data_IF_568721532729
#
_entry.id   IF_568721532729
#
_cell.length_a   1.000
_cell.length_b   1.000
_cell.length_c   1.000
_cell.angle_alpha   90.00
_cell.angle_beta   90.00
_cell.angle_gamma   90.00
#
_symmetry.space_group_name_H-M   'P 1'
#
loop_
_entity.id
_entity.type
_entity.pdbx_description
1 polymer ?
#
# COMPACT_ATOMS: atom_id res chain seq x y z
N UNK A 1 34.82 64.28 28.41
CA UNK A 1 34.06 65.31 27.89
C UNK A 1 34.09 65.38 26.38
N UNK A 2 33.60 64.98 25.19
CA UNK A 2 34.01 63.95 24.12
C UNK A 2 33.43 64.93 22.48
N UNK A 3 34.40 63.95 21.73
CA UNK A 3 34.29 63.66 20.46
C UNK A 3 34.46 62.78 19.62
N UNK A 4 34.14 61.31 19.73
CA UNK A 4 34.71 60.29 18.78
C UNK A 4 33.20 59.89 17.86
N UNK A 5 33.05 60.03 16.40
CA UNK A 5 31.86 59.14 15.80
C UNK A 5 32.39 59.91 14.58
N UNK A 6 32.58 59.02 13.31
CA UNK A 6 32.20 57.96 13.18
C UNK A 6 32.86 57.53 11.35
N UNK A 7 33.09 56.86 10.75
CA UNK A 7 33.61 56.35 9.46
C UNK A 7 32.57 55.53 9.37
N UNK A 8 32.32 56.16 7.98
CA UNK A 8 30.57 55.44 7.37
C UNK A 8 31.28 54.40 6.62
N UNK A 9 31.10 53.34 6.78
CA UNK A 9 31.23 52.05 5.67
C UNK A 9 30.07 52.22 4.39
N UNK A 10 30.70 52.28 3.41
CA UNK A 10 30.52 51.84 2.08
C UNK A 10 29.48 50.46 1.61
N UNK A 11 28.52 50.52 1.48
CA UNK A 11 27.24 49.29 0.86
C UNK A 11 27.85 48.93 -0.25
N UNK A 12 28.38 47.74 -0.07
CA UNK A 12 28.12 46.94 -1.36
C UNK A 12 26.83 46.38 -1.94
N UNK A 13 26.95 46.40 -2.96
CA UNK A 13 25.32 45.76 -3.41
C UNK A 13 25.51 44.83 -3.59
N UNK A 14 24.62 43.85 -3.33
CA UNK A 14 24.38 42.63 -2.98
C UNK A 14 23.55 42.08 -4.40
N UNK A 15 24.53 41.40 -5.28
CA UNK A 15 23.90 41.06 -6.77
C UNK A 15 23.15 40.09 -6.73
N UNK A 16 21.29 40.48 -7.08
CA UNK A 16 20.64 39.40 -7.10
C UNK A 16 20.61 38.19 -8.04
N UNK A 17 21.09 37.03 -7.22
CA UNK A 17 21.11 35.96 -8.34
C UNK A 17 19.64 35.82 -8.88
N UNK A 18 19.42 35.18 -9.92
CA UNK A 18 18.25 35.47 -10.78
C UNK A 18 17.33 33.94 -9.98
N UNK A 19 16.23 34.11 -9.98
CA UNK A 19 15.51 33.43 -9.72
C UNK A 19 15.17 31.84 -10.14
N UNK A 20 15.59 30.93 -9.22
CA UNK A 20 15.96 29.80 -9.82
C UNK A 20 14.33 28.91 -9.84
N UNK A 21 13.63 28.71 -11.41
CA UNK A 21 12.75 28.42 -11.74
C UNK A 21 12.39 26.93 -11.19
N UNK A 22 11.40 26.52 -10.38
CA UNK A 22 10.98 25.28 -9.59
C UNK A 22 11.30 24.49 -10.83
N UNK A 23 11.48 23.16 -10.76
CA UNK A 23 11.59 22.77 -12.02
C UNK A 23 10.28 21.46 -12.13
N UNK A 24 9.63 21.91 -13.35
CA UNK A 24 8.44 21.09 -13.85
C UNK A 24 8.11 19.83 -13.28
N UNK A 25 7.39 20.03 -12.13
CA UNK A 25 6.77 18.39 -12.34
C UNK A 25 5.96 18.31 -13.15
N UNK A 26 5.95 17.31 -13.99
CA UNK A 26 5.16 16.70 -15.28
C UNK A 26 4.03 15.88 -14.00
N UNK A 27 2.86 16.80 -14.46
CA UNK A 27 1.16 16.02 -13.62
C UNK A 27 1.29 15.01 -14.22
N UNK A 28 1.21 14.11 -12.75
CA UNK A 28 0.71 12.42 -12.56
C UNK A 28 -0.24 12.30 -13.35
N UNK A 29 0.03 11.36 -14.51
CA UNK A 29 -1.46 10.42 -15.13
C UNK A 29 -2.05 9.35 -14.40
N UNK A 30 -3.03 9.20 -14.92
CA UNK A 30 -4.27 7.87 -14.56
C UNK A 30 -3.20 6.80 -15.99
N UNK A 31 -2.89 6.04 -15.02
CA UNK A 31 -2.41 4.66 -15.51
C UNK A 31 -2.15 3.61 -14.83
N UNK A 32 -2.34 2.26 -14.96
CA UNK A 32 -1.94 1.13 -14.05
C UNK A 32 -1.28 1.41 -12.87
N UNK A 33 -1.50 1.03 -11.98
CA UNK A 33 -0.88 1.44 -10.66
C UNK A 33 0.56 0.63 -10.87
N UNK A 34 1.77 1.16 -10.38
CA UNK A 34 2.84 0.29 -10.39
C UNK A 34 3.20 -0.43 -9.06
N UNK A 35 3.97 -1.60 -9.38
CA UNK A 35 4.37 -2.46 -7.77
C UNK A 35 4.47 -1.39 -6.59
N UNK A 36 5.25 -0.13 -6.71
CA UNK A 36 5.45 0.15 -5.66
C UNK A 36 3.97 1.35 -5.02
N UNK A 37 2.92 1.05 -5.92
CA UNK A 37 1.83 1.64 -5.77
C UNK A 37 0.73 0.26 -4.79
N UNK A 38 1.09 -0.43 -5.13
CA UNK A 38 0.46 -1.87 -4.73
C UNK A 38 0.91 -2.15 -3.22
N UNK A 39 0.34 -2.49 -2.08
CA UNK A 39 0.31 -3.04 -0.61
C UNK A 39 -0.28 -4.32 -0.27
N UNK A 40 0.35 -5.22 -0.03
CA UNK A 40 0.28 -6.38 0.42
C UNK A 40 -0.02 -6.65 2.21
N UNK A 41 -1.37 -6.99 2.27
CA UNK A 41 -1.52 -6.79 4.10
C UNK A 41 -1.57 -8.53 4.14
N UNK A 42 -1.35 -9.02 5.92
CA UNK A 42 -1.29 -9.84 6.25
C UNK A 42 -2.88 -9.59 7.21
N UNK A 43 -2.98 -10.75 8.35
CA UNK A 43 -4.02 -10.72 9.62
C UNK A 43 -3.64 -12.31 9.57
N UNK A 44 -3.24 -12.51 11.16
CA UNK A 44 -3.88 -13.51 11.90
C UNK A 44 -5.68 -13.84 11.77
N UNK A 45 -5.98 -14.84 11.38
CA UNK A 45 -8.00 -14.92 11.01
C UNK A 45 -8.05 -14.92 12.60
N UNK A 46 -7.66 -15.74 13.44
CA UNK A 46 -8.28 -16.22 15.06
C UNK A 46 -8.35 -15.05 15.30
N UNK A 47 -7.03 -13.68 15.60
CA UNK A 47 -6.69 -13.27 16.47
C UNK A 47 -6.90 -11.20 15.89
N UNK A 48 -6.94 -11.64 14.79
CA UNK A 48 -7.22 -10.05 14.33
C UNK A 48 -8.69 -9.81 13.00
N UNK A 49 -8.80 -8.59 13.77
CA UNK A 49 -9.91 -7.83 12.73
C UNK A 49 -9.22 -7.24 11.73
N UNK A 50 -8.35 -6.33 11.41
CA UNK A 50 -7.44 -5.48 10.68
C UNK A 50 -6.48 -5.91 9.82
N UNK A 51 -6.03 -5.35 8.84
CA UNK A 51 -4.85 -5.84 8.21
C UNK A 51 -3.70 -5.32 8.26
N UNK A 52 -2.88 -5.43 8.64
CA UNK A 52 -1.29 -5.75 8.85
C UNK A 52 -0.68 -5.35 7.40
N UNK A 53 -0.09 -4.00 7.31
CA UNK A 53 0.78 -4.12 6.08
C UNK A 53 1.81 -4.85 6.01
N UNK A 54 2.74 -5.50 4.83
CA UNK A 54 3.58 -6.23 5.04
C UNK A 54 4.98 -4.77 4.86
N UNK A 55 5.72 -4.93 5.24
CA UNK A 55 6.93 -4.11 4.49
C UNK A 55 7.23 -3.93 3.47
N UNK A 56 7.72 -2.38 2.98
CA UNK A 56 7.81 -2.35 1.62
C UNK A 56 8.71 -3.53 0.84
N UNK A 57 9.73 -3.85 0.83
CA UNK A 57 10.23 -5.17 0.11
C UNK A 57 9.53 -6.13 0.31
N UNK A 58 8.14 -6.65 0.83
CA UNK A 58 7.70 -7.69 0.99
C UNK A 58 7.01 -7.63 -0.17
N UNK A 59 5.99 -6.95 0.19
CA UNK A 59 4.91 -6.08 -0.58
C UNK A 59 5.65 -5.96 -1.89
N UNK A 60 6.42 -5.80 -2.30
CA UNK A 60 7.46 -5.36 -4.03
C UNK A 60 7.34 -7.02 -4.36
N UNK A 61 8.41 -7.79 -3.24
CA UNK A 61 8.35 -9.06 -3.86
C UNK A 61 7.06 -10.05 -4.00
N UNK A 62 5.88 -9.97 -3.18
CA UNK A 62 5.01 -10.64 -3.26
C UNK A 62 3.96 -9.85 -4.83
N UNK A 63 4.30 -8.76 -4.76
CA UNK A 63 3.41 -8.53 -6.18
C UNK A 63 4.06 -8.60 -7.46
N UNK A 64 5.31 -8.68 -7.68
CA UNK A 64 5.91 -9.28 -8.74
C UNK A 64 5.47 -10.62 -8.78
N UNK A 65 5.86 -11.75 -7.94
CA UNK A 65 5.22 -13.16 -7.94
C UNK A 65 3.47 -13.15 -8.12
N UNK A 66 3.05 -12.02 -7.62
CA UNK A 66 1.29 -12.22 -8.41
C UNK A 66 1.24 -11.65 -9.61
N UNK A 67 1.85 -10.75 -10.07
CA UNK A 67 2.33 -10.45 -11.59
C UNK A 67 2.60 -11.41 -12.32
N UNK A 68 4.05 -12.19 -12.15
CA UNK A 68 4.55 -13.16 -12.79
C UNK A 68 3.06 -14.28 -13.13
N UNK A 69 2.43 -14.77 -11.84
CA UNK A 69 1.81 -15.55 -11.78
C UNK A 69 0.60 -15.34 -12.82
N UNK A 70 -0.32 -14.36 -12.58
CA UNK A 70 -1.52 -13.68 -13.29
C UNK A 70 -1.07 -13.09 -14.69
N UNK A 71 -0.45 -13.33 -15.08
CA UNK A 71 0.10 -12.71 -16.30
C UNK A 71 -0.04 -11.13 -16.64
N UNK A 72 0.31 -10.58 -15.43
CA UNK A 72 0.31 -9.12 -15.77
C UNK A 72 1.42 -8.14 -15.69
N UNK A 73 1.92 -7.30 -16.60
CA UNK A 73 3.31 -7.03 -17.05
C UNK A 73 3.88 -6.25 -15.35
N UNK A 74 4.90 -5.68 -15.10
CA UNK A 74 6.06 -5.13 -14.47
C UNK A 74 5.99 -3.66 -14.95
N UNK A 75 5.70 -3.01 -14.02
CA UNK A 75 6.50 -1.25 -14.67
C UNK A 75 7.66 -1.48 -14.48
N UNK A 76 8.01 -0.29 -16.01
CA UNK A 76 9.27 -0.35 -15.99
C UNK A 76 10.76 -0.01 -14.68
N UNK A 77 10.13 0.43 -13.61
CA UNK A 77 10.81 0.54 -12.67
C UNK A 77 11.61 -0.47 -11.86
N UNK A 78 10.28 -1.25 -11.83
CA UNK A 78 10.42 -2.45 -11.39
C UNK A 78 10.99 -3.40 -12.31
N UNK A 79 10.68 -3.68 -13.47
CA UNK A 79 11.36 -4.43 -14.06
C UNK A 79 13.18 -3.86 -14.23
N UNK A 80 13.50 -2.86 -14.38
CA UNK A 80 15.00 -2.12 -14.11
C UNK A 80 15.44 -2.57 -12.68
N UNK A 81 14.90 -2.70 -11.60
CA UNK A 81 15.18 -3.46 -10.53
C UNK A 81 15.47 -4.54 -10.72
N UNK A 82 14.63 -5.41 -11.17
CA UNK A 82 14.70 -7.09 -11.08
C UNK A 82 15.91 -7.43 -12.08
N UNK A 83 15.82 -6.85 -12.96
CA UNK A 83 17.00 -6.91 -14.25
C UNK A 83 18.59 -6.90 -13.56
N UNK A 84 19.24 -6.03 -12.75
CA UNK A 84 20.06 -6.36 -11.53
C UNK A 84 20.09 -6.89 -9.87
N UNK A 85 19.06 -7.59 -10.51
CA UNK A 85 18.82 -8.45 -8.86
C UNK A 85 18.56 -9.87 -8.94
N UNK A 86 18.78 -10.84 -9.94
CA UNK A 86 18.41 -12.01 -10.03
C UNK A 86 18.06 -13.50 -8.86
N UNK A 87 18.20 -12.75 -8.01
CA UNK A 87 17.99 -13.47 -6.63
C UNK A 87 16.10 -13.41 -6.46
N UNK A 88 15.54 -12.42 -7.02
CA UNK A 88 14.27 -12.03 -6.64
C UNK A 88 13.18 -12.99 -8.27
N UNK A 89 13.50 -13.58 -8.98
CA UNK A 89 12.95 -14.00 -9.67
C UNK A 89 12.67 -15.92 -9.61
N UNK A 90 12.87 -16.28 -8.13
CA UNK A 90 12.52 -17.99 -7.73
C UNK A 90 11.31 -18.06 -7.91
N UNK A 91 10.91 -19.28 -8.21
CA UNK A 91 9.35 -19.63 -7.76
C UNK A 91 8.53 -19.81 -6.50
N UNK A 92 9.42 -19.95 -5.50
CA UNK A 92 9.24 -19.56 -3.98
C UNK A 92 9.55 -18.46 -3.16
N UNK A 93 8.62 -17.47 -3.01
CA UNK A 93 8.90 -16.16 -2.63
C UNK A 93 8.80 -16.40 -1.03
N UNK A 94 9.85 -15.59 -0.24
CA UNK A 94 9.80 -15.82 1.09
C UNK A 94 9.56 -14.43 1.94
N UNK A 95 9.20 -14.47 2.36
CA UNK A 95 8.31 -13.01 3.28
C UNK A 95 8.83 -12.57 4.68
N UNK A 96 8.32 -12.21 5.61
CA UNK A 96 8.61 -11.29 6.75
C UNK A 96 10.30 -12.13 7.28
N UNK A 97 11.05 -11.85 7.17
CA UNK A 97 12.41 -11.98 6.80
C UNK A 97 12.77 -14.07 6.61
N UNK A 98 12.30 -13.72 5.75
CA UNK A 98 12.31 -14.97 4.86
C UNK A 98 11.43 -16.05 6.08
N UNK A 99 10.47 -15.91 6.91
CA UNK A 99 10.00 -16.97 7.95
C UNK A 99 8.52 -17.33 7.13
N UNK A 100 8.55 -16.95 6.11
CA UNK A 100 6.88 -17.20 5.34
C UNK A 100 7.03 -17.41 4.36
N UNK A 101 6.39 -18.47 3.92
CA UNK A 101 5.91 -18.38 2.36
C UNK A 101 4.67 -18.50 1.64
N UNK A 102 4.80 -17.95 0.62
CA UNK A 102 2.79 -18.52 -0.29
C UNK A 102 2.84 -19.84 0.36
N UNK A 103 0.88 -20.19 0.62
CA UNK A 103 0.93 -21.52 0.74
C UNK A 103 0.20 -21.82 -0.18
N UNK A 104 -0.34 -21.60 -0.91
CA UNK A 104 -1.84 -21.70 -2.01
C UNK A 104 -1.49 -21.04 -2.97
N UNK A 105 -2.33 -21.41 -4.45
CA UNK A 105 -1.85 -20.97 -5.83
C UNK A 105 -2.80 -19.67 -5.84
N UNK A 106 -3.82 -19.30 -5.03
CA UNK A 106 -4.41 -18.01 -5.25
C UNK A 106 -3.79 -17.01 -4.77
N UNK A 107 -2.41 -17.24 -3.74
CA UNK A 107 -1.80 -16.21 -3.38
C UNK A 107 -2.89 -15.13 -1.94
N UNK A 108 -3.81 -16.24 -1.33
CA UNK A 108 -4.27 -15.91 -0.18
C UNK A 108 -4.11 -16.45 1.29
N UNK A 109 -2.72 -16.80 1.52
CA UNK A 109 -2.14 -17.37 2.44
C UNK A 109 -0.84 -17.33 2.54
N UNK A 110 -0.18 -17.27 3.34
CA UNK A 110 1.38 -17.54 3.42
C UNK A 110 1.37 -18.54 4.61
N UNK A 111 2.35 -19.23 4.80
CA UNK A 111 2.68 -20.29 5.91
C UNK A 111 4.22 -20.77 6.11
N UNK A 112 4.22 -20.93 7.21
CA UNK A 112 5.86 -20.89 8.01
C UNK A 112 6.45 -21.94 7.64
N UNK A 113 7.83 -21.32 7.60
CA UNK A 113 8.93 -22.26 6.55
C UNK A 113 9.56 -23.27 7.33
N UNK A 114 9.78 -23.09 8.80
CA UNK A 114 10.08 -23.82 9.74
C UNK A 114 9.74 -23.87 10.81
N UNK A 115 8.26 -24.25 10.60
CA UNK A 115 6.96 -24.84 11.90
C UNK A 115 5.89 -24.98 11.87
N UNK A 116 5.39 -25.94 11.94
CA UNK A 116 4.73 -26.68 11.50
C UNK A 116 2.84 -25.05 11.83
N UNK A 117 1.82 -25.61 11.43
CA UNK A 117 0.74 -25.20 11.88
C UNK A 117 0.22 -23.23 12.40
N UNK A 118 1.18 -22.71 11.52
CA UNK A 118 1.11 -21.39 11.61
C UNK A 118 0.80 -20.88 9.83
N UNK A 119 -0.13 -20.35 9.70
CA UNK A 119 -0.68 -19.64 8.67
C UNK A 119 -1.40 -18.53 8.98
N UNK A 120 -0.97 -17.63 7.73
CA UNK A 120 -1.70 -15.87 8.22
C UNK A 120 -2.48 -15.45 6.61
N UNK A 121 -3.50 -15.33 6.86
CA UNK A 121 -4.40 -14.84 5.56
C UNK A 121 -3.09 -13.73 4.93
N UNK A 122 -3.42 -13.36 3.38
CA UNK A 122 -2.68 -12.36 3.04
C UNK A 122 -4.08 -11.62 1.91
N UNK A 123 -3.66 -10.26 1.78
CA UNK A 123 -4.76 -9.42 1.12
C UNK A 123 -3.60 -8.42 -0.62
N UNK A 124 -3.53 -8.82 -1.19
CA UNK A 124 -3.82 -7.63 -2.27
C UNK A 124 -4.18 -6.21 -2.05
N UNK A 125 -3.88 -5.01 -2.17
CA UNK A 125 -4.41 -3.94 -1.51
C UNK A 125 -3.93 -3.26 -2.95
N UNK A 126 -5.14 -2.80 -3.56
CA UNK A 126 -4.99 -1.45 -4.79
C UNK A 126 -6.31 -0.37 -4.37
N UNK A 127 -7.07 -0.93 -3.91
CA UNK A 127 -8.16 0.13 -3.59
C UNK A 127 -8.27 0.35 -1.01
N UNK A 128 -8.70 1.33 -1.13
CA UNK A 128 -8.67 1.56 0.51
C UNK A 128 -9.42 1.93 0.99
N UNK A 129 -10.01 2.16 2.25
CA UNK A 129 -10.59 2.95 2.95
C UNK A 129 -9.97 4.27 3.30
N UNK A 130 -10.23 5.72 3.29
CA UNK A 130 -9.06 6.49 3.62
C UNK A 130 -9.26 6.84 5.28
N UNK A 131 -10.81 6.46 5.74
CA UNK A 131 -10.30 6.48 7.36
C UNK A 131 -8.95 5.81 7.82
N UNK A 132 -9.20 4.15 7.21
CA UNK A 132 -8.27 3.42 7.96
C UNK A 132 -7.28 2.56 7.05
N UNK A 133 -6.96 3.26 5.88
CA UNK A 133 -6.26 2.50 4.94
C UNK A 133 -5.96 0.96 5.16
N UNK A 134 -7.26 0.65 5.41
CA UNK A 134 -7.55 -0.64 4.97
C UNK A 134 -8.12 -1.42 3.43
N UNK A 135 -7.54 -2.23 3.08
CA UNK A 135 -7.79 -2.55 2.16
C UNK A 135 -9.27 -3.59 1.95
N UNK A 136 -10.21 -2.68 0.61
CA UNK A 136 -11.32 -3.47 0.33
C UNK A 136 -10.85 -4.93 0.06
N UNK A 137 -12.05 -5.78 0.08
CA UNK A 137 -12.13 -7.00 -0.96
C UNK A 137 -11.32 -6.91 -1.98
N UNK A 138 -10.40 -7.84 -2.81
CA UNK A 138 -9.98 -7.88 -4.32
C UNK A 138 -11.54 -8.09 -5.41
N UNK A 139 -12.39 -8.64 -4.62
CA UNK A 139 -14.00 -9.38 -5.84
C UNK A 139 -14.70 -7.64 -5.73
N UNK A 140 -14.32 -6.65 -4.89
CA UNK A 140 -14.91 -5.56 -5.49
C UNK A 140 -13.86 -4.33 -5.70
N UNK A 141 -12.36 -4.25 -5.95
CA UNK A 141 -11.39 -3.78 -5.64
C UNK A 141 -11.35 -4.01 -7.24
N UNK A 142 -11.07 -5.19 -7.74
CA UNK A 142 -10.67 -5.58 -9.12
C UNK A 142 -11.52 -4.63 -10.08
N UNK A 143 -12.86 -4.95 -9.88
CA UNK A 143 -14.13 -3.82 -11.11
C UNK A 143 -13.68 -2.79 -10.58
N UNK A 144 -13.59 -2.69 -9.57
CA UNK A 144 -13.55 -0.69 -9.59
C UNK A 144 -12.23 -0.51 -10.30
N UNK A 145 -11.16 -1.14 -10.35
CA UNK A 145 -9.32 -0.69 -10.49
C UNK A 145 -10.19 -0.82 -12.34
N UNK A 146 -10.39 -1.82 -12.52
CA UNK A 146 -11.23 -1.87 -14.28
C UNK A 146 -12.34 -0.85 -14.76
N UNK A 147 -13.25 -0.73 -13.98
CA UNK A 147 -13.66 0.46 -14.35
C UNK A 147 -13.00 2.24 -14.34
N UNK A 148 -12.21 2.52 -13.66
CA UNK A 148 -11.59 3.36 -13.22
C UNK A 148 -10.86 3.74 -14.51
N UNK A 149 -9.84 3.08 -14.76
CA UNK A 149 -9.18 2.89 -15.46
C UNK A 149 -9.58 2.82 -17.32
N UNK A 150 -10.85 2.44 -17.46
CA UNK A 150 -11.40 2.65 -18.65
C UNK A 150 -12.12 3.59 -18.48
N UNK A 151 -12.77 4.98 -17.88
CA UNK A 151 -13.00 5.70 -17.69
C UNK A 151 -12.11 7.35 -17.80
N UNK A 152 -10.81 7.19 -17.13
CA UNK A 152 -10.15 7.78 -16.97
C UNK A 152 -8.61 8.12 -17.49
N UNK A 153 -8.22 7.05 -17.71
CA UNK A 153 -6.75 6.76 -18.15
C UNK A 153 -6.43 7.92 -19.23
N UNK A 154 -4.90 7.97 -19.17
CA UNK A 154 -4.33 9.39 -19.34
C UNK A 154 -5.19 10.99 -19.17
N UNK A 155 -5.60 10.97 -18.30
CA UNK A 155 -6.47 11.80 -17.53
C UNK A 155 -5.30 12.50 -16.67
N UNK A 156 -5.10 13.57 -15.88
CA UNK A 156 -4.77 14.43 -15.37
C UNK A 156 -5.14 13.88 -13.46
N UNK A 157 -4.04 13.62 -13.06
CA UNK A 157 -4.39 13.28 -11.73
C UNK A 157 -3.87 14.79 -10.77
N UNK A 158 -5.34 14.97 -9.96
CA UNK A 158 -5.15 16.63 -9.10
C UNK A 158 -4.18 16.10 -7.96
N UNK A 159 -3.43 17.61 -7.88
CA UNK A 159 -2.67 16.90 -6.69
C UNK A 159 -3.04 17.40 -4.66
N UNK A 160 -4.34 17.97 -5.36
CA UNK A 160 -5.40 18.32 -4.04
C UNK A 160 -6.69 17.73 -4.66
N UNK A 161 -7.28 17.86 -3.23
CA UNK A 161 -9.22 17.46 -3.37
C UNK A 161 -9.39 18.75 -4.41
N UNK A 162 -10.55 18.27 -5.10
CA UNK A 162 -10.91 19.16 -6.51
C UNK A 162 -12.30 19.87 -5.59
N UNK A 163 -12.57 19.05 -4.41
CA UNK A 163 -13.59 19.65 -3.96
C UNK A 163 -13.89 19.99 -2.43
N UNK A 164 -14.10 21.06 -1.48
CA UNK A 164 -14.14 20.87 -0.84
C UNK A 164 -15.03 20.29 0.31
N UNK A 165 -14.88 20.07 1.69
CA UNK A 165 -16.19 19.19 2.52
C UNK A 165 -16.99 19.64 2.47
N UNK A 166 -17.58 21.28 2.14
CA UNK A 166 -18.47 22.23 2.59
C UNK A 166 -19.30 22.45 1.20
N UNK A 167 -18.40 21.82 -0.23
CA UNK A 167 -19.35 21.21 -1.22
C UNK A 167 -19.76 19.60 -1.82
N UNK A 168 -20.18 19.08 -0.67
CA UNK A 168 -21.04 17.79 -0.45
C UNK A 168 -22.13 17.99 -1.22
N UNK A 169 -23.11 18.94 -1.74
CA UNK A 169 -24.40 18.76 -2.45
C UNK A 169 -24.45 19.18 -4.01
N UNK A 170 -22.98 19.82 -4.48
CA UNK A 170 -22.33 20.49 -5.65
C UNK A 170 -21.45 19.54 -6.53
N UNK A 171 -21.15 18.40 -5.72
CA UNK A 171 -20.16 17.38 -6.33
C UNK A 171 -20.91 17.17 -7.48
N UNK A 172 -20.43 17.16 -9.33
CA UNK A 172 -20.51 16.34 -10.44
C UNK A 172 -20.58 15.12 -10.00
N UNK A 173 -21.54 13.76 -10.84
CA UNK A 173 -21.44 12.72 -10.70
C UNK A 173 -20.89 12.16 -12.34
N UNK A 174 -19.35 11.87 -12.20
CA UNK A 174 -18.41 11.66 -13.42
C UNK A 174 -18.74 10.48 -13.87
N UNK A 175 -19.10 9.21 -12.93
CA UNK A 175 -19.35 7.75 -13.37
C UNK A 175 -19.98 7.53 -12.45
N UNK A 176 -20.42 5.98 -12.20
CA UNK A 176 -20.74 4.76 -11.33
C UNK A 176 -20.30 3.64 -12.03
N UNK A 177 -20.41 2.56 -10.96
CA UNK A 177 -20.63 1.35 -11.14
C UNK A 177 -21.01 0.66 -10.12
N UNK A 178 -22.37 -0.38 -10.37
CA UNK A 178 -22.67 -1.44 -9.57
C UNK A 178 -22.32 -2.61 -8.73
N UNK A 179 -21.95 -3.03 -7.97
CA UNK A 179 -21.04 -3.95 -7.51
C UNK A 179 -22.44 -5.12 -7.29
N UNK A 180 -22.12 -6.34 -6.78
CA UNK A 180 -23.12 -7.37 -6.73
C UNK A 180 -24.42 -6.91 -5.94
N UNK A 181 -25.14 -5.88 -6.84
CA UNK A 181 -26.58 -5.88 -5.97
C UNK A 181 -26.55 -4.74 -4.77
N UNK A 182 -25.83 -5.18 -4.07
CA UNK A 182 -25.37 -4.68 -2.73
C UNK A 182 -24.43 -2.75 -2.61
N UNK A 183 -23.78 -3.19 -3.56
CA UNK A 183 -22.74 -1.65 -3.79
C UNK A 183 -22.58 -1.24 -4.49
N UNK A 184 -22.59 0.09 -4.83
CA UNK A 184 -22.13 1.11 -5.58
C UNK A 184 -21.28 2.40 -5.31
N UNK A 185 -20.30 2.00 -6.54
CA UNK A 185 -18.84 3.27 -6.66
C UNK A 185 -19.57 4.67 -7.22
N UNK A 186 -19.32 5.96 -6.89
CA UNK A 186 -19.76 6.94 -7.81
C UNK A 186 -18.22 7.72 -7.27
N UNK A 187 -17.84 8.22 -8.41
CA UNK A 187 -16.64 9.37 -9.02
C UNK A 187 -17.38 10.75 -9.30
N UNK A 188 -17.05 11.30 -8.52
CA UNK A 188 -17.28 12.84 -8.07
C UNK A 188 -16.06 13.24 -9.19
N UNK A 189 -14.87 12.57 -9.14
CA UNK A 189 -13.42 13.57 -10.22
C UNK A 189 -12.62 12.24 -10.02
N UNK A 190 -11.28 12.46 -10.41
CA UNK A 190 -10.35 11.25 -10.22
C UNK A 190 -9.94 10.62 -9.68
N UNK A 191 -10.22 11.43 -8.19
CA UNK A 191 -9.87 11.26 -6.84
C UNK A 191 -10.65 10.78 -5.77
N UNK A 192 -11.64 11.35 -6.15
CA UNK A 192 -13.07 11.62 -5.40
C UNK A 192 -13.77 10.70 -5.58
N UNK A 193 -13.41 9.65 -5.18
CA UNK A 193 -14.49 7.90 -5.39
C UNK A 193 -15.12 7.48 -3.63
N UNK A 194 -16.30 7.55 -3.98
CA UNK A 194 -16.89 6.97 -2.73
C UNK A 194 -17.93 5.67 -3.23
N UNK A 195 -17.69 4.84 -1.87
CA UNK A 195 -18.64 3.68 -1.84
C UNK A 195 -19.58 3.72 -0.91
N UNK A 196 -20.64 3.46 -1.78
CA UNK A 196 -21.89 3.17 -0.99
C UNK A 196 -22.50 1.76 -0.92
N UNK A 197 -23.14 1.42 0.23
CA UNK A 197 -23.60 0.16 0.83
C UNK A 197 -25.47 0.50 0.65
N UNK A 198 -25.73 -0.02 -0.36
CA UNK A 198 -27.24 -0.32 -0.71
C UNK A 198 -28.05 -1.28 -0.13
N UNK A 199 -27.56 -2.54 0.68
CA UNK A 199 -28.66 -3.09 0.77
C UNK A 199 -29.74 -3.61 2.12
N UNK A 200 -29.92 -2.00 2.62
CA UNK A 200 -31.18 -1.52 3.18
C UNK A 200 -31.42 -0.68 2.35
N UNK A 201 -31.66 -0.58 1.27
CA UNK A 201 -32.79 0.78 0.40
C UNK A 201 -33.29 -0.35 -0.26
N UNK A 202 -34.40 0.00 -0.32
CA UNK A 202 -35.76 -0.53 -0.96
C UNK A 202 -35.21 0.01 -2.40
N UNK A 203 -35.26 -0.45 -3.70
CA UNK A 203 -35.09 0.53 -5.03
C UNK A 203 -35.95 1.31 -5.07
N UNK A 204 -37.14 1.59 -4.69
CA UNK A 204 -37.68 2.96 -4.60
C UNK A 204 -37.47 4.18 -3.91
N UNK A 205 -36.72 3.81 -2.03
CA UNK A 205 -35.94 4.72 -1.83
C UNK A 205 -34.58 5.40 -1.93
N UNK A 206 -33.82 4.38 -2.97
CA UNK A 206 -32.72 4.73 -3.13
C UNK A 206 -32.17 5.94 -3.31
N UNK A 207 -33.43 6.81 -4.12
CA UNK A 207 -33.48 7.97 -4.43
C UNK A 207 -33.56 9.20 -3.28
N UNK A 208 -33.71 8.73 -2.36
CA UNK A 208 -34.08 9.59 -0.98
C UNK A 208 -33.40 9.64 0.09
N UNK A 209 -32.77 8.28 0.26
CA UNK A 209 -31.55 8.22 1.89
C UNK A 209 -30.38 7.44 1.11
N UNK A 210 -29.68 8.12 0.32
CA UNK A 210 -28.20 7.76 0.60
C UNK A 210 -28.00 7.44 1.32
N UNK A 211 -27.15 6.24 1.97
CA UNK A 211 -26.57 6.16 3.13
C UNK A 211 -25.18 6.80 3.59
N UNK A 212 -24.47 6.48 4.24
CA UNK A 212 -23.55 7.43 4.81
C UNK A 212 -22.25 6.58 3.79
N UNK A 213 -21.71 7.55 2.32
CA UNK A 213 -20.89 6.62 1.77
C UNK A 213 -19.67 7.11 2.60
N UNK A 214 -18.42 6.09 1.62
CA UNK A 214 -17.41 5.54 2.35
C UNK A 214 -16.06 6.08 1.74
N UNK A 215 -15.64 7.02 1.68
CA UNK A 215 -14.58 7.42 0.60
C UNK A 215 -13.29 6.43 0.63
N UNK A 216 -12.65 6.11 -0.21
CA UNK A 216 -12.04 5.75 -1.58
C UNK A 216 -10.79 5.80 -1.88
N UNK A 217 -9.74 5.76 -1.60
CA UNK A 217 -8.35 6.08 -1.89
C UNK A 217 -7.88 5.04 -2.80
N UNK A 218 -7.23 5.53 -4.19
CA UNK A 218 -6.87 4.94 -5.33
C UNK A 218 -5.16 4.23 -4.30
N UNK A 219 -4.33 3.25 -4.52
CA UNK A 219 -3.37 2.80 -4.77
C UNK A 219 -2.59 3.04 -3.07
N UNK A 220 -1.68 2.48 -2.90
CA UNK A 220 -0.92 2.82 -1.22
C UNK A 220 0.32 3.59 -1.36
N UNK A 221 0.51 4.17 -0.58
CA UNK A 221 1.65 4.44 -0.21
C UNK A 221 3.34 3.67 -0.97
N UNK A 222 4.12 4.70 -1.66
CA UNK A 222 4.94 4.10 -2.40
C UNK A 222 6.00 2.86 -1.45
N UNK A 223 6.20 1.24 -2.05
CA UNK A 223 6.79 0.70 -1.19
C UNK A 223 8.25 0.86 -1.80
N UNK A 224 9.17 1.08 -0.55
CA UNK A 224 10.58 0.77 -0.69
C UNK A 224 11.04 -0.51 -1.21
N UNK A 225 11.90 -0.79 -2.13
CA UNK A 225 12.81 -2.43 -1.67
C UNK A 225 13.79 -1.95 -0.49
N UNK A 226 14.22 -1.07 0.15
CA UNK A 226 15.24 -0.81 1.27
C UNK A 226 14.18 -0.96 2.57
N UNK A 227 12.83 -0.30 2.23
CA UNK A 227 11.77 -1.00 3.76
C UNK A 227 11.54 -2.06 3.79
N UNK A 228 11.58 -3.04 5.45
CA UNK A 228 11.67 -4.16 5.97
C UNK A 228 12.78 -4.48 6.20
N UNK A 229 14.37 -3.98 5.40
CA UNK A 229 15.73 -4.66 5.58
C UNK A 229 16.02 -4.60 6.67
N UNK A 230 15.73 -5.92 7.62
CA UNK A 230 16.78 -5.80 9.05
C UNK A 230 17.93 -5.68 8.89
N UNK A 231 19.22 -4.98 9.70
CA UNK A 231 20.14 -5.34 10.01
C UNK A 231 20.30 -6.48 10.85
N UNK A 232 20.69 -7.43 10.96
CA UNK A 232 21.20 -8.48 11.63
C UNK A 232 22.51 -8.19 12.45
N UNK A 233 22.44 -8.26 13.65
CA UNK A 233 23.52 -7.78 14.48
C UNK A 233 24.03 -9.00 15.42
N UNK A 234 23.35 -10.06 15.68
CA UNK A 234 23.60 -11.33 16.58
C UNK A 234 23.17 -12.60 15.62
N UNK A 235 23.87 -13.64 15.50
CA UNK A 235 23.22 -14.94 15.22
C UNK A 235 23.15 -15.87 16.61
N UNK A 236 22.89 -16.23 16.97
CA UNK A 236 21.99 -17.17 18.47
C UNK A 236 22.17 -18.75 17.62
N UNK A 237 22.75 -19.34 18.40
CA UNK A 237 22.48 -20.64 18.16
C UNK A 237 22.07 -22.06 19.02
N UNK A 238 21.17 -22.20 19.23
CA UNK A 238 19.92 -22.97 20.14
C UNK A 238 20.61 -24.07 19.47
N UNK A 239 20.77 -25.20 20.73
CA UNK A 239 21.14 -26.53 21.09
C UNK A 239 20.00 -27.13 21.71
N UNK A 240 19.54 -28.37 21.26
CA UNK A 240 18.50 -28.97 21.66
C UNK A 240 18.87 -30.67 22.16
N UNK A 241 18.76 -31.06 23.34
CA UNK A 241 19.22 -32.61 23.16
C UNK A 241 18.12 -33.28 23.15
N UNK A 242 18.76 -34.65 22.91
CA UNK A 242 17.42 -36.23 22.65
C UNK A 242 15.89 -36.18 22.81
N UNK A 243 15.55 -35.36 23.40
CA UNK A 243 14.96 -35.55 23.88
C UNK A 243 13.56 -34.95 23.54
N UNK A 244 13.35 -34.60 22.21
CA UNK A 244 12.31 -33.26 21.44
C UNK A 244 11.04 -34.22 20.83
N UNK A 245 11.10 -35.55 20.52
CA UNK A 245 9.76 -36.14 19.83
C UNK A 245 8.75 -35.78 20.40
N UNK A 246 7.81 -35.24 19.67
CA UNK A 246 6.58 -34.66 20.42
C UNK A 246 6.31 -33.25 20.54
N UNK A 247 7.45 -32.69 20.45
CA UNK A 247 8.00 -31.01 20.98
C UNK A 247 8.52 -30.31 19.79
N UNK A 248 7.84 -30.64 18.46
CA UNK A 248 8.86 -30.26 17.18
C UNK A 248 8.33 -28.28 17.16
N UNK A 249 7.32 -27.75 17.60
CA UNK A 249 7.14 -26.30 17.62
C UNK A 249 7.73 -25.34 18.85
N UNK A 250 8.27 -26.55 20.07
CA UNK A 250 8.75 -25.91 20.97
C UNK A 250 9.88 -24.42 21.56
N UNK A 251 11.07 -24.95 20.62
CA UNK A 251 11.67 -24.24 20.27
C UNK A 251 11.48 -22.54 19.46
N UNK A 252 10.66 -22.91 18.48
CA UNK A 252 9.95 -21.72 17.74
C UNK A 252 9.15 -20.41 19.19
N UNK A 253 8.28 -21.33 19.73
CA UNK A 253 7.45 -21.12 20.53
C UNK A 253 8.15 -20.57 22.03
N UNK A 254 9.73 -20.96 22.64
CA UNK A 254 10.48 -20.59 23.26
C UNK A 254 11.07 -19.25 23.31
N UNK A 255 11.34 -19.11 21.41
CA UNK A 255 12.11 -17.95 20.82
C UNK A 255 11.77 -17.01 20.54
N UNK A 256 10.22 -16.67 20.85
CA UNK A 256 9.56 -15.55 20.75
C UNK A 256 9.52 -14.97 22.54
N UNK A 257 10.31 -15.80 23.63
CA UNK A 257 10.02 -15.10 24.69
C UNK A 257 11.15 -14.44 24.68
N UNK A 258 12.66 -14.58 24.13
CA UNK A 258 13.93 -14.34 24.68
C UNK A 258 13.81 -12.17 24.63
N UNK A 259 14.21 -11.91 25.40
CA UNK A 259 14.29 -10.98 25.84
C UNK A 259 15.67 -10.81 25.67
N UNK A 260 16.77 -9.36 24.45
CA UNK A 260 17.49 -9.28 24.69
C UNK A 260 17.97 -8.11 25.68
N UNK A 261 18.14 -8.52 27.31
CA UNK A 261 18.99 -7.61 28.38
C UNK A 261 20.34 -6.83 27.74
N UNK A 262 20.11 -5.40 26.82
CA UNK A 262 20.96 -4.24 26.76
C UNK A 262 21.94 -3.90 28.08
#
# INVERSE_FOLDING_TARGET
MPSADALVPSSEAKEKAPPVVPPRTKKRRVTELKCSEVRWFYRRKVVETKWTPFAGCDSLMLEVYWRSKFGVDLDVQTSQHLSGNSALTTNKIAVMDGLYTVADDAMTMIQAIYWKDDEMEIRRGTWFLVESLQPINPDMADPIEKHHLHVFRSQTIPDTPVFSEKETSRKPLLTELKLQDQYEVRWNSVIDTTLYNNSKTSRLFRYITWGKGTQLKRGYEEASWEDGKRKISHLIMVVHGIGQKGYENLIAKNSEQLVLLI
#
